data_IF_101464568344
#
_entry.id   IF_101464568344
#
_cell.length_a   1.000
_cell.length_b   1.000
_cell.length_c   1.000
_cell.angle_alpha   90.00
_cell.angle_beta   90.00
_cell.angle_gamma   90.00
#
_symmetry.space_group_name_H-M   'P 1'
#
loop_
_entity.id
_entity.type
_entity.pdbx_description
1 polymer ?
#
# COMPACT_ATOMS: atom_id res chain seq x y z
N UNK A 1 -2.95 -8.33 11.55
CA UNK A 1 -3.47 -6.77 11.25
C UNK A 1 -3.21 -6.57 9.81
N UNK A 2 -4.40 -5.86 9.39
CA UNK A 2 -5.01 -5.54 7.93
C UNK A 2 -4.00 -4.24 7.54
N UNK A 3 -3.40 -3.78 6.26
CA UNK A 3 -2.57 -3.54 5.75
C UNK A 3 -3.35 -2.27 5.08
N UNK A 4 -2.96 -1.32 5.02
CA UNK A 4 -3.92 0.03 3.67
C UNK A 4 -3.82 -0.72 2.44
N UNK A 5 -3.05 -1.62 1.87
CA UNK A 5 -3.06 -2.12 0.68
C UNK A 5 -4.28 -3.41 0.26
N UNK A 6 -4.40 -3.83 1.58
CA UNK A 6 -5.72 -4.66 1.46
C UNK A 6 -7.14 -4.19 1.17
N UNK A 7 -7.48 -2.71 0.64
CA UNK A 7 -7.96 -1.70 0.37
C UNK A 7 -8.09 -2.13 -1.25
N UNK A 8 -7.17 -2.82 -1.84
CA UNK A 8 -6.81 -2.31 -3.07
C UNK A 8 -8.45 -2.95 -3.82
N UNK A 9 -9.25 -3.69 -3.49
CA UNK A 9 -10.50 -4.15 -3.98
C UNK A 9 -11.75 -3.14 -4.29
N UNK A 10 -11.66 -1.94 -3.54
CA UNK A 10 -12.19 -0.77 -3.36
C UNK A 10 -11.63 -0.14 -5.04
N UNK A 11 -12.46 0.24 -5.72
CA UNK A 11 -12.46 1.29 -7.37
C UNK A 11 -11.67 2.81 -6.57
N UNK A 12 -11.58 3.27 -5.56
CA UNK A 12 -11.55 4.48 -5.27
C UNK A 12 -9.54 4.24 -4.81
N UNK A 13 -9.43 3.01 -4.35
CA UNK A 13 -8.35 3.06 -3.69
C UNK A 13 -7.02 2.89 -5.03
N UNK A 14 -7.90 1.97 -6.25
CA UNK A 14 -6.77 2.16 -7.14
C UNK A 14 -6.74 3.06 -8.11
N UNK A 15 -7.75 3.97 -8.09
CA UNK A 15 -7.39 5.34 -8.56
C UNK A 15 -6.83 6.33 -7.67
N UNK A 16 -6.38 6.33 -6.60
CA UNK A 16 -5.18 6.94 -5.82
C UNK A 16 -3.98 6.09 -6.09
N UNK A 17 -3.76 4.63 -6.08
CA UNK A 17 -2.68 4.42 -6.61
C UNK A 17 -2.01 5.05 -7.76
N UNK A 18 -2.95 4.72 -9.29
CA UNK A 18 -2.81 5.24 -10.51
C UNK A 18 -2.23 6.87 -10.57
N UNK A 19 -2.86 7.45 -9.37
CA UNK A 19 -2.37 9.12 -9.14
C UNK A 19 -1.22 9.20 -8.59
N UNK A 20 -1.01 8.51 -7.48
CA UNK A 20 0.39 8.51 -6.89
C UNK A 20 1.62 7.27 -7.78
N UNK A 21 1.19 6.90 -8.44
CA UNK A 21 2.58 6.11 -9.74
C UNK A 21 3.38 7.10 -10.08
N UNK A 22 3.33 7.88 -10.55
CA UNK A 22 4.15 8.79 -10.41
C UNK A 22 5.52 9.43 -9.94
N UNK A 23 5.62 9.36 -8.86
CA UNK A 23 6.32 9.61 -7.62
C UNK A 23 6.51 8.61 -6.67
N UNK A 24 6.05 7.39 -6.86
CA UNK A 24 6.30 5.87 -6.23
C UNK A 24 6.71 4.92 -6.95
N UNK A 25 7.86 3.80 -6.26
CA UNK A 25 7.90 2.82 -6.66
C UNK A 25 6.47 1.92 -6.59
N UNK A 26 5.83 1.18 -8.17
CA UNK A 26 4.63 0.58 -7.90
C UNK A 26 5.38 -0.80 -8.39
N UNK A 27 4.05 -2.19 -8.42
CA UNK A 27 3.37 -2.97 -8.95
C UNK A 27 3.04 -2.57 -10.55
N UNK A 28 2.96 -3.49 -11.49
CA UNK A 28 1.88 -3.35 -12.32
C UNK A 28 0.87 -2.68 -12.74
N UNK A 29 0.13 -3.43 -11.31
CA UNK A 29 -1.18 -2.80 -11.22
C UNK A 29 -1.28 -1.28 -10.19
N UNK A 30 -0.54 -0.45 -10.15
CA UNK A 30 0.12 0.36 -9.71
C UNK A 30 0.09 0.69 -8.09
N UNK A 31 -0.23 -0.55 -7.53
CA UNK A 31 -0.32 -0.88 -6.18
C UNK A 31 1.59 -0.42 -5.31
N UNK A 32 1.77 0.62 -4.29
CA UNK A 32 2.83 0.71 -4.39
C UNK A 32 3.32 -0.50 -3.71
N UNK A 33 4.60 -0.72 -3.81
CA UNK A 33 5.81 -2.08 -3.44
C UNK A 33 5.66 -1.84 -1.57
N UNK A 34 5.22 -2.74 -1.02
CA UNK A 34 5.48 -2.60 0.26
C UNK A 34 6.22 -3.56 0.75
N UNK A 35 7.48 -3.52 1.71
CA UNK A 35 7.73 -4.67 2.71
C UNK A 35 7.33 -4.90 4.14
N UNK A 36 7.11 -5.72 4.51
CA UNK A 36 6.42 -5.55 5.71
C UNK A 36 7.64 -5.83 6.77
N UNK A 37 7.53 -4.59 7.63
CA UNK A 37 8.50 -4.61 9.12
C UNK A 37 8.00 -5.99 10.09
N UNK A 38 9.00 -6.27 10.82
CA UNK A 38 8.89 -6.93 12.08
C UNK A 38 8.75 -6.06 12.97
N UNK A 39 8.06 -5.89 14.09
CA UNK A 39 7.37 -5.31 15.26
C UNK A 39 8.53 -5.96 16.14
N UNK A 40 9.03 -5.22 16.29
CA UNK A 40 10.26 -5.93 17.08
C UNK A 40 10.14 -4.93 18.98
N UNK A 41 9.36 -4.04 18.96
CA UNK A 41 8.97 -3.35 20.18
C UNK A 41 7.59 -2.69 20.26
N UNK A 42 7.17 -2.88 21.20
CA UNK A 42 5.38 -2.42 21.67
C UNK A 42 5.59 -2.15 22.97
N UNK A 43 5.42 -0.83 23.61
CA UNK A 43 4.86 -0.55 24.98
C UNK A 43 3.74 0.35 25.04
N UNK A 44 2.66 0.12 25.86
CA UNK A 44 1.71 0.36 26.20
C UNK A 44 1.48 2.10 26.53
#
# INVERSE_FOLDING_TARGET
ESSSQDLGNTEIVRKWWKYMADIMETNPDFSPVTIPLEQVFYME
#
